data_IF_773726026101
#
_entry.id   IF_773726026101
#
_cell.length_a   1.000
_cell.length_b   1.000
_cell.length_c   1.000
_cell.angle_alpha   90.00
_cell.angle_beta   90.00
_cell.angle_gamma   90.00
#
_symmetry.space_group_name_H-M   'P 1'
#
loop_
_entity.id
_entity.type
_entity.pdbx_description
1 polymer ?
#
# COMPACT_ATOMS: atom_id res chain seq x y z
N UNK A 1 -4.24 10.33 6.88
CA UNK A 1 -4.32 11.71 7.59
C UNK A 1 -5.57 12.54 7.27
N UNK A 2 -5.79 12.67 5.73
CA UNK A 2 -7.06 13.37 5.11
C UNK A 2 -8.06 12.73 5.80
N UNK A 3 -8.54 11.58 6.00
CA UNK A 3 -9.57 11.32 6.34
C UNK A 3 -10.34 11.22 7.62
N UNK A 4 -8.83 11.14 8.35
CA UNK A 4 -9.15 11.04 10.06
C UNK A 4 -9.00 12.00 10.82
N UNK A 5 -7.90 12.71 10.20
CA UNK A 5 -7.57 14.01 10.48
C UNK A 5 -7.65 15.50 10.18
N UNK A 6 -7.98 15.08 8.90
CA UNK A 6 -8.58 16.47 8.18
C UNK A 6 -7.33 17.14 8.15
N UNK A 7 -6.49 16.55 8.17
CA UNK A 7 -5.00 17.58 7.39
C UNK A 7 -5.16 17.33 5.48
N UNK A 8 -5.66 18.50 5.32
CA UNK A 8 -5.26 18.56 3.85
C UNK A 8 -4.02 18.61 3.09
N UNK A 9 -3.12 18.31 2.32
CA UNK A 9 -1.84 18.42 1.62
C UNK A 9 -2.48 19.54 0.86
N UNK A 10 -1.67 20.42 0.49
CA UNK A 10 -1.53 21.76 -0.44
C UNK A 10 -0.43 21.31 -1.32
N UNK A 11 -1.15 20.97 -3.01
CA UNK A 11 0.11 20.68 -4.48
C UNK A 11 0.82 21.82 -5.12
N UNK A 12 1.82 22.32 -5.44
CA UNK A 12 2.32 22.94 -6.58
C UNK A 12 1.01 23.15 -7.88
N UNK A 13 1.38 23.90 -8.80
CA UNK A 13 0.64 23.63 -9.97
C UNK A 13 1.61 22.83 -10.67
N UNK A 14 2.48 21.73 -10.88
CA UNK A 14 3.09 20.38 -10.71
C UNK A 14 2.72 19.17 -10.36
N UNK A 15 1.69 19.72 -9.82
CA UNK A 15 0.70 18.71 -9.07
C UNK A 15 1.57 17.46 -7.98
N UNK A 16 3.14 18.68 -7.25
CA UNK A 16 3.70 17.97 -6.55
C UNK A 16 3.13 18.61 -4.91
N UNK A 17 3.36 17.34 -3.86
CA UNK A 17 3.39 17.74 -2.61
C UNK A 17 3.81 18.85 -1.67
N UNK A 18 3.43 19.92 -1.37
CA UNK A 18 3.73 20.83 -1.17
C UNK A 18 4.24 21.03 0.50
N UNK A 19 5.23 21.86 1.12
CA UNK A 19 5.81 21.50 2.81
C UNK A 19 4.44 22.20 3.64
N UNK A 20 3.41 22.34 2.96
CA UNK A 20 2.32 23.11 3.83
C UNK A 20 1.23 22.29 3.74
N UNK A 21 -0.11 22.15 5.01
CA UNK A 21 -1.09 21.81 4.60
C UNK A 21 -2.25 22.49 5.27
N UNK A 22 -3.35 22.16 5.15
CA UNK A 22 -4.85 23.24 5.56
C UNK A 22 -5.20 22.55 6.51
N UNK A 23 -5.85 22.86 7.52
CA UNK A 23 -6.79 22.28 8.34
C UNK A 23 -7.76 23.48 8.99
N UNK A 24 -8.59 22.92 9.26
CA UNK A 24 -9.94 23.63 9.82
C UNK A 24 -10.43 23.52 10.98
N UNK A 25 -10.32 24.73 11.71
CA UNK A 25 -10.35 24.93 13.42
C UNK A 25 -11.71 25.68 13.60
N UNK A 26 -12.68 25.22 14.21
CA UNK A 26 -13.78 25.89 14.80
C UNK A 26 -13.03 27.21 15.35
N UNK A 27 -12.29 27.83 15.80
CA UNK A 27 -11.73 29.09 17.01
C UNK A 27 -10.68 29.23 15.90
N UNK A 28 -11.13 30.75 16.18
CA UNK A 28 -9.80 31.65 15.78
C UNK A 28 -8.31 31.61 16.20
N UNK A 29 -7.12 31.30 15.75
CA UNK A 29 -5.95 31.60 16.62
C UNK A 29 -5.27 32.59 16.21
N UNK A 30 -5.68 33.54 17.59
CA UNK A 30 -4.93 34.81 18.05
C UNK A 30 -3.64 34.76 17.86
N UNK A 31 -3.04 33.28 18.84
CA UNK A 31 -1.63 33.27 19.05
C UNK A 31 -0.79 32.41 18.45
N UNK A 32 -1.64 32.12 17.01
CA UNK A 32 -0.68 30.66 16.49
C UNK A 32 -0.85 29.26 17.15
N UNK A 33 -1.07 29.01 18.23
CA UNK A 33 -1.23 28.02 19.15
C UNK A 33 -1.97 26.68 18.31
N UNK A 34 -2.85 26.71 17.95
CA UNK A 34 -3.68 26.05 17.18
C UNK A 34 -2.73 25.36 16.09
N UNK A 35 -2.11 26.85 15.03
CA UNK A 35 -1.39 26.00 14.07
C UNK A 35 -0.16 25.45 14.47
N UNK A 36 0.91 25.88 15.90
CA UNK A 36 1.82 25.01 16.00
C UNK A 36 1.37 23.76 16.52
N UNK A 37 0.26 23.58 17.51
CA UNK A 37 0.19 22.13 17.73
C UNK A 37 -0.65 21.29 16.47
N UNK A 38 -1.02 21.82 15.40
CA UNK A 38 -1.37 21.30 14.39
C UNK A 38 -0.02 20.59 13.63
N UNK A 39 1.12 21.35 13.44
CA UNK A 39 2.38 21.52 13.00
C UNK A 39 3.47 19.84 13.70
N UNK A 40 3.18 20.24 14.67
CA UNK A 40 3.56 19.04 15.93
C UNK A 40 2.71 17.60 15.96
N UNK A 41 2.15 17.61 15.48
CA UNK A 41 1.54 15.87 15.25
C UNK A 41 1.72 15.59 13.81
N UNK A 42 1.19 16.58 12.72
CA UNK A 42 1.87 16.32 11.78
C UNK A 42 3.25 15.81 11.39
N UNK A 43 4.30 16.49 12.10
CA UNK A 43 5.92 16.54 12.21
C UNK A 43 6.02 15.11 13.02
N UNK A 44 5.43 14.86 14.10
CA UNK A 44 5.37 13.01 14.61
C UNK A 44 4.99 12.12 13.79
N UNK A 45 3.88 12.29 13.03
CA UNK A 45 3.78 11.31 12.65
C UNK A 45 4.12 10.85 10.96
N UNK A 46 4.63 11.87 10.55
CA UNK A 46 5.94 11.99 9.18
C UNK A 46 7.07 11.43 9.80
N UNK A 47 7.40 12.02 10.74
CA UNK A 47 8.59 11.12 11.72
C UNK A 47 8.49 9.49 11.88
N UNK A 48 7.39 9.02 12.31
CA UNK A 48 6.75 7.74 12.50
C UNK A 48 7.16 7.03 10.97
N UNK A 49 6.05 7.60 10.08
CA UNK A 49 6.00 6.97 8.91
C UNK A 49 7.34 6.70 8.24
N UNK A 50 8.40 8.20 8.52
CA UNK A 50 9.61 7.86 8.00
C UNK A 50 10.49 6.81 8.42
N UNK A 51 10.11 6.63 10.17
CA UNK A 51 11.03 5.42 10.48
C UNK A 51 10.89 4.13 10.00
N UNK A 52 9.82 3.97 9.90
CA UNK A 52 9.09 2.71 9.56
C UNK A 52 9.51 2.27 8.03
N UNK A 53 9.13 3.05 7.16
CA UNK A 53 9.83 3.00 6.06
C UNK A 53 11.50 2.97 5.59
N UNK A 54 11.65 3.41 6.43
CA UNK A 54 13.73 3.26 6.50
C UNK A 54 13.96 1.75 7.29
N UNK A 55 12.91 1.31 7.75
CA UNK A 55 13.05 -0.18 8.60
C UNK A 55 12.62 -1.37 7.69
N UNK A 56 11.21 -0.50 7.42
CA UNK A 56 10.08 -2.16 6.14
C UNK A 56 10.97 -2.02 5.12
N UNK A 57 11.66 -1.47 4.29
CA UNK A 57 12.28 -1.48 2.90
C UNK A 57 13.03 -2.24 2.75
N UNK A 58 14.09 -2.65 3.94
CA UNK A 58 15.36 -3.20 3.40
C UNK A 58 15.26 -4.60 3.60
N UNK A 59 13.49 -5.03 3.68
CA UNK A 59 13.27 -6.38 4.70
C UNK A 59 12.39 -7.41 3.08
N UNK A 60 13.57 -8.27 2.91
CA UNK A 60 13.48 -8.65 1.39
C UNK A 60 12.15 -9.84 1.57
N UNK A 61 10.73 -8.77 0.63
CA UNK A 61 9.67 -9.07 0.90
C UNK A 61 9.40 -10.77 0.25
N UNK A 62 10.42 -11.70 -0.49
CA UNK A 62 10.28 -13.08 -1.21
C UNK A 62 10.23 -14.05 -0.02
N UNK A 63 11.43 -13.16 1.30
CA UNK A 63 11.88 -14.26 2.00
C UNK A 63 10.62 -14.10 3.26
N UNK A 64 9.93 -13.15 3.52
CA UNK A 64 8.83 -12.96 4.43
C UNK A 64 7.45 -13.42 3.96
N UNK A 65 7.78 -14.03 2.99
CA UNK A 65 5.79 -14.89 2.24
C UNK A 65 5.81 -15.78 3.21
N UNK A 66 6.96 -16.77 3.56
CA UNK A 66 6.65 -17.93 5.13
C UNK A 66 5.85 -17.25 6.25
N UNK A 67 6.12 -16.28 6.72
CA UNK A 67 5.93 -15.04 8.12
C UNK A 67 4.51 -15.21 7.95
N UNK A 68 3.47 -14.53 6.63
CA UNK A 68 2.20 -14.42 6.51
C UNK A 68 1.37 -16.04 7.30
N UNK A 69 2.24 -17.31 7.07
CA UNK A 69 1.57 -18.42 8.05
C UNK A 69 0.90 -17.87 9.40
N UNK A 70 1.73 -17.25 10.00
CA UNK A 70 1.05 -16.45 11.02
C UNK A 70 -0.10 -15.54 11.28
N UNK A 71 -0.25 -15.32 10.39
CA UNK A 71 -1.53 -14.14 9.58
C UNK A 71 -2.99 -14.87 9.22
N UNK A 72 -3.78 -15.04 10.79
CA UNK A 72 -5.02 -15.64 9.85
C UNK A 72 -5.67 -15.23 9.42
N UNK A 73 -6.06 -15.54 7.52
CA UNK A 73 -7.07 -14.76 6.67
C UNK A 73 -8.33 -14.66 7.24
N UNK A 74 -9.07 -16.04 7.24
CA UNK A 74 -10.20 -16.14 7.54
C UNK A 74 -10.61 -17.53 8.47
N UNK A 75 -11.93 -17.98 9.19
CA UNK A 75 -12.08 -18.81 9.78
C UNK A 75 -12.76 -19.74 8.52
N UNK A 76 -11.50 -20.67 8.15
CA UNK A 76 -11.73 -22.01 7.46
C UNK A 76 -11.30 -21.62 6.26
N UNK A 77 -10.61 -20.69 6.06
CA UNK A 77 -9.94 -20.33 4.72
C UNK A 77 -8.12 -20.49 4.84
N UNK A 78 -8.04 -20.51 6.21
CA UNK A 78 -6.25 -20.33 6.67
C UNK A 78 -6.00 -18.90 6.46
N UNK A 79 -4.65 -18.95 6.19
CA UNK A 79 -3.52 -18.16 6.67
C UNK A 79 -3.50 -17.26 5.68
N UNK A 80 -3.31 -15.93 5.97
CA UNK A 80 -2.93 -14.74 4.59
C UNK A 80 -1.58 -15.67 3.59
N UNK A 81 -0.49 -16.92 3.89
CA UNK A 81 0.06 -17.65 2.71
C UNK A 81 -0.83 -18.34 1.94
N UNK A 82 -1.70 -19.02 3.07
CA UNK A 82 -2.59 -20.10 1.82
C UNK A 82 -3.52 -19.07 0.81
N UNK A 83 -3.83 -17.95 1.16
CA UNK A 83 -4.63 -17.81 0.49
C UNK A 83 -3.48 -16.77 -0.96
N UNK A 84 -2.75 -16.47 -0.11
CA UNK A 84 -1.40 -16.43 -1.65
C UNK A 84 -0.79 -17.14 -2.45
N UNK A 85 -1.07 -18.28 -1.74
CA UNK A 85 -0.60 -19.86 -2.16
C UNK A 85 -2.21 -20.32 -2.90
N UNK A 86 -3.42 -19.84 -3.07
CA UNK A 86 -4.31 -20.11 -3.76
C UNK A 86 -4.42 -18.39 -5.21
N UNK A 87 -4.26 -17.77 -4.96
CA UNK A 87 -3.92 -16.24 -5.72
C UNK A 87 -2.79 -16.85 -6.91
N UNK A 88 -1.24 -17.70 -6.39
CA UNK A 88 -0.32 -17.72 -7.41
C UNK A 88 -0.76 -19.03 -8.06
N UNK A 89 -1.68 -20.11 -7.59
CA UNK A 89 -2.02 -20.80 -8.51
C UNK A 89 -3.26 -20.42 -9.60
N UNK A 90 -4.06 -19.32 -9.58
CA UNK A 90 -5.19 -18.93 -9.98
C UNK A 90 -4.74 -18.06 -11.25
N UNK A 91 -3.84 -17.21 -10.37
CA UNK A 91 -2.74 -16.08 -11.46
C UNK A 91 -2.10 -16.95 -12.52
N UNK A 92 -1.18 -17.84 -12.25
CA UNK A 92 -0.51 -18.79 -13.28
C UNK A 92 -1.63 -19.16 -14.42
N UNK A 93 -2.65 -19.77 -14.32
CA UNK A 93 -3.88 -19.99 -15.04
C UNK A 93 -4.21 -18.60 -15.67
N UNK A 94 -4.57 -17.76 -15.14
CA UNK A 94 -5.13 -16.30 -15.94
C UNK A 94 -3.94 -15.65 -16.84
N UNK A 95 -2.52 -15.86 -16.59
CA UNK A 95 -1.41 -15.19 -16.99
C UNK A 95 -1.47 -15.86 -18.68
N UNK A 96 -1.67 -17.73 -18.81
CA UNK A 96 -2.12 -18.11 -19.95
C UNK A 96 -3.34 -17.40 -21.35
N UNK A 97 -3.95 -17.35 -20.57
CA UNK A 97 -5.17 -16.85 -21.35
C UNK A 97 -4.76 -15.36 -21.56
N UNK A 98 -4.04 -14.37 -20.89
CA UNK A 98 -3.67 -12.88 -21.01
C UNK A 98 -2.69 -12.90 -21.72
N UNK A 99 -1.60 -13.65 -22.17
CA UNK A 99 -0.52 -14.17 -23.04
C UNK A 99 0.50 -12.92 -22.26
N UNK A 100 0.59 -12.70 -20.53
CA UNK A 100 1.55 -12.41 -20.00
C UNK A 100 2.66 -13.35 -19.44
N UNK A 101 3.17 -12.44 -18.57
CA UNK A 101 4.72 -13.68 -17.73
C UNK A 101 3.88 -14.02 -16.56
N UNK A 102 3.87 -15.62 -16.74
CA UNK A 102 3.39 -16.36 -15.44
C UNK A 102 4.38 -15.88 -14.91
N UNK A 103 5.45 -15.73 -14.78
CA UNK A 103 6.38 -16.17 -13.80
C UNK A 103 6.54 -14.59 -12.71
N UNK A 104 6.12 -13.88 -13.62
CA UNK A 104 6.01 -12.84 -12.84
C UNK A 104 4.51 -12.32 -11.71
N UNK A 105 3.64 -12.89 -12.75
CA UNK A 105 2.32 -13.38 -12.16
C UNK A 105 2.05 -14.18 -10.75
N UNK A 106 2.89 -15.49 -10.80
CA UNK A 106 2.92 -15.96 -9.78
C UNK A 106 3.46 -15.54 -8.48
N UNK A 107 4.54 -14.52 -9.03
CA UNK A 107 5.88 -13.73 -8.15
C UNK A 107 4.60 -12.69 -7.65
N UNK A 108 4.42 -12.20 -8.20
CA UNK A 108 3.38 -10.67 -8.12
C UNK A 108 2.18 -11.20 -6.65
N UNK A 109 1.64 -12.18 -6.84
CA UNK A 109 0.57 -12.71 -6.00
C UNK A 109 1.40 -12.96 -5.04
N UNK A 110 2.54 -14.25 -5.15
CA UNK A 110 3.04 -14.97 -3.51
C UNK A 110 3.33 -13.49 -2.66
N UNK A 111 3.79 -12.52 -2.89
CA UNK A 111 4.31 -10.90 -2.33
C UNK A 111 3.48 -10.43 -2.18
N UNK A 112 1.80 -9.90 -2.64
CA UNK A 112 1.22 -8.93 -2.72
C UNK A 112 0.95 -8.76 -0.99
N UNK A 113 0.59 -9.87 -0.58
CA UNK A 113 0.44 -9.61 0.93
C UNK A 113 1.11 -9.36 1.37
N UNK A 114 2.40 -9.40 1.77
CA UNK A 114 4.12 -9.08 2.65
C UNK A 114 3.79 -7.62 3.17
N UNK A 115 3.43 -6.92 3.24
CA UNK A 115 3.26 -5.52 3.33
C UNK A 115 2.16 -5.64 4.61
N UNK A 116 1.22 -6.48 4.88
CA UNK A 116 0.62 -6.56 5.89
C UNK A 116 1.56 -6.84 7.35
N UNK A 117 2.64 -7.53 6.90
CA UNK A 117 3.76 -7.87 7.46
C UNK A 117 4.90 -6.59 8.54
N UNK A 118 4.67 -5.36 7.64
CA UNK A 118 5.37 -4.27 7.78
C UNK A 118 4.92 -3.36 8.71
N UNK A 119 5.51 -2.48 9.85
CA UNK A 119 5.53 -1.65 11.04
C UNK A 119 4.71 -0.64 10.37
N UNK A 120 5.13 -0.24 8.96
CA UNK A 120 4.40 1.25 8.54
C UNK A 120 2.95 0.83 8.58
N UNK A 121 2.60 -0.37 7.68
CA UNK A 121 0.92 -0.73 7.38
C UNK A 121 0.36 -0.77 8.51
N UNK A 122 1.40 -1.77 9.72
CA UNK A 122 0.32 -2.22 11.40
C UNK A 122 0.00 -0.53 11.58
N UNK A 123 0.97 0.44 11.53
CA UNK A 123 0.30 2.08 11.75
C UNK A 123 -0.45 2.33 11.07
N UNK A 124 0.01 2.65 9.92
CA UNK A 124 -1.07 3.01 8.91
C UNK A 124 -1.91 1.96 7.47
N UNK A 125 -2.82 1.29 8.54
CA UNK A 125 -3.70 -0.05 7.54
C UNK A 125 -3.95 0.71 5.60
N UNK A 126 -4.35 1.72 6.04
CA UNK A 126 -5.14 2.38 4.16
C UNK A 126 -3.72 2.71 3.95
N UNK A 127 -3.12 1.93 3.76
CA UNK A 127 -1.71 2.31 3.03
C UNK A 127 -1.27 1.06 2.54
N UNK A 128 -2.10 -0.32 2.96
CA UNK A 128 -1.72 -1.44 2.79
C UNK A 128 -2.06 -1.43 0.95
N UNK A 129 -1.04 -2.55 0.24
CA UNK A 129 -1.33 -2.54 -0.95
C UNK A 129 -0.36 -1.68 -1.71
N UNK A 130 -0.40 -0.41 -1.42
CA UNK A 130 0.37 0.89 -1.78
C UNK A 130 1.79 1.21 -1.68
N UNK A 131 1.73 0.60 -0.13
CA UNK A 131 3.14 0.30 0.76
C UNK A 131 3.90 -1.01 -0.11
N UNK A 132 3.14 -1.99 -0.65
CA UNK A 132 3.68 -3.27 -0.91
C UNK A 132 4.34 -2.72 -2.42
N UNK A 133 3.66 -2.18 -3.43
CA UNK A 133 3.88 -1.40 -4.58
C UNK A 133 5.25 -0.95 -4.31
N UNK A 134 5.82 -0.01 -3.15
CA UNK A 134 6.46 0.91 -3.06
C UNK A 134 7.79 0.06 -2.57
N UNK A 135 7.51 -0.62 -1.62
CA UNK A 135 8.66 -1.94 -1.22
C UNK A 135 9.11 -2.50 -2.35
N UNK A 136 8.36 -3.29 -3.11
CA UNK A 136 8.77 -3.94 -4.38
C UNK A 136 9.50 -3.17 -5.45
N UNK A 137 9.34 -1.78 -5.82
CA UNK A 137 9.80 -0.94 -6.31
C UNK A 137 11.30 -0.61 -5.86
N UNK A 138 11.47 -0.16 -4.46
CA UNK A 138 12.64 0.03 -3.93
C UNK A 138 13.54 -1.25 -3.52
N UNK A 139 12.92 -2.77 -3.58
CA UNK A 139 13.74 -3.66 -3.98
C UNK A 139 14.47 -4.19 -5.19
N UNK A 140 14.03 -3.33 -6.25
CA UNK A 140 14.41 -3.41 -7.70
C UNK A 140 13.11 -4.56 -8.22
N UNK A 141 12.09 -4.60 -8.22
CA UNK A 141 11.47 -5.82 -8.68
C UNK A 141 10.65 -5.03 -9.82
N UNK A 142 9.89 -5.49 -11.24
CA UNK A 142 9.79 -5.38 -12.14
C UNK A 142 8.51 -3.64 -11.93
N UNK A 143 8.57 -3.01 -12.52
CA UNK A 143 7.47 -2.15 -12.27
C UNK A 143 5.97 -2.52 -12.55
N UNK A 144 5.93 -3.21 -13.19
CA UNK A 144 4.63 -3.66 -14.10
C UNK A 144 4.14 -4.60 -12.78
N UNK A 145 5.00 -5.25 -12.39
CA UNK A 145 4.98 -5.89 -10.67
C UNK A 145 4.44 -5.09 -9.61
N UNK A 146 5.34 -4.09 -9.36
CA UNK A 146 5.04 -3.28 -8.28
C UNK A 146 3.97 -2.36 -8.37
N UNK A 147 3.24 -1.97 -9.74
CA UNK A 147 2.10 -1.49 -10.04
C UNK A 147 0.96 -2.53 -9.48
N UNK A 148 1.13 -3.69 -10.15
CA UNK A 148 -0.22 -4.48 -10.12
C UNK A 148 -0.08 -4.71 -8.51
N UNK A 149 0.83 -4.83 -7.55
CA UNK A 149 0.52 -5.15 -5.92
C UNK A 149 0.39 -3.48 -5.54
N UNK A 150 0.18 -2.61 -6.14
CA UNK A 150 -0.15 -1.00 -5.41
C UNK A 150 -1.75 -1.46 -5.56
N UNK A 151 -1.81 -1.63 -6.43
CA UNK A 151 -3.64 -1.49 -7.51
C UNK A 151 -4.23 -2.78 -7.13
N UNK A 152 -3.83 -3.56 -6.22
CA UNK A 152 -4.32 -4.91 -5.97
C UNK A 152 -5.58 -5.07 -5.11
N UNK A 153 -6.16 -3.52 -4.78
CA UNK A 153 -7.59 -3.53 -4.32
C UNK A 153 -8.34 -2.75 -4.67
N UNK A 154 -8.20 -1.92 -6.17
CA UNK A 154 -8.77 -1.69 -6.88
C UNK A 154 -10.00 -2.15 -7.83
N UNK A 155 -10.87 -1.56 -7.87
CA UNK A 155 -11.52 -0.28 -7.59
C UNK A 155 -11.88 -0.47 -6.07
N UNK A 156 -11.86 0.98 -5.08
CA UNK A 156 -12.22 0.79 -3.90
C UNK A 156 -13.59 1.03 -3.58
N UNK A 157 -14.57 1.61 -4.58
CA UNK A 157 -15.52 1.76 -4.58
C UNK A 157 -16.33 2.55 -5.81
N UNK A 158 -17.45 3.41 -5.88
CA UNK A 158 -18.40 3.76 -7.22
C UNK A 158 -17.06 4.88 -7.19
N UNK A 159 -16.85 5.55 -8.53
CA UNK A 159 -15.88 6.79 -8.84
C UNK A 159 -14.77 6.30 -8.62
N UNK A 160 -13.89 5.21 -8.25
CA UNK A 160 -13.04 4.52 -8.00
C UNK A 160 -11.90 4.39 -9.58
N UNK A 161 -11.22 4.77 -9.94
CA UNK A 161 -10.46 4.39 -11.06
C UNK A 161 -9.95 2.86 -10.81
N UNK A 162 -10.19 2.04 -12.26
CA UNK A 162 -9.94 0.78 -12.51
C UNK A 162 -9.07 0.72 -12.89
N UNK A 163 -7.73 0.01 -12.75
CA UNK A 163 -6.41 -0.46 -13.30
C UNK A 163 -6.68 -1.08 -14.93
N UNK A 164 -5.89 -0.45 -15.83
CA UNK A 164 -5.44 -0.68 -17.25
C UNK A 164 -4.91 -1.75 -17.70
N UNK A 165 -3.66 -2.13 -16.70
CA UNK A 165 -3.15 -2.85 -17.23
C UNK A 165 -3.05 -4.27 -16.84
N UNK A 166 -3.36 -5.47 -18.35
CA UNK A 166 -3.35 -6.73 -17.61
C UNK A 166 -3.04 -7.37 -16.45
N UNK A 167 -1.71 -7.15 -16.27
CA UNK A 167 -0.76 -7.58 -15.19
C UNK A 167 -1.24 -7.01 -13.56
N UNK A 168 -2.02 -5.93 -13.41
CA UNK A 168 -2.75 -5.25 -12.60
C UNK A 168 -3.85 -5.99 -12.65
N UNK A 169 -5.36 -6.09 -13.84
CA UNK A 169 -6.08 -6.83 -13.86
C UNK A 169 -5.97 -8.39 -13.10
N UNK A 170 -5.25 -9.12 -13.76
CA UNK A 170 -4.65 -10.71 -13.00
C UNK A 170 -4.95 -11.11 -11.57
N UNK A 171 -4.52 -9.73 -11.01
CA UNK A 171 -4.12 -9.63 -9.29
C UNK A 171 -5.60 -8.98 -8.74
N UNK A 172 -6.20 -8.33 -9.29
CA UNK A 172 -7.31 -8.38 -9.18
C UNK A 172 -8.96 -9.09 -8.74
N UNK A 173 -8.52 -9.80 -9.89
CA UNK A 173 -9.45 -10.96 -10.35
C UNK A 173 -9.66 -11.99 -9.49
N UNK A 174 -8.49 -12.31 -9.37
CA UNK A 174 -8.08 -13.47 -8.19
C UNK A 174 -8.50 -12.83 -6.43
#
# INVERSE_FOLDING_TARGET
MQYHQKYFPIFDNKENITNEFLVVANKKDKKGLIKLGNERVVEARLSDAEFFWKKDKSQNMVKKVTELKSMNYFKGLGSYFDKAQRMRKLGGMISDELLISKEKVELSASICKVDLLSELVGEFPELQGVMGGYFANAQGFDKDLALAISEQYLPTGSGSRVPKKPFSLSLIHI
#
